data_IF_939206148349
#
_entry.id   IF_939206148349
#
_cell.length_a   1.000
_cell.length_b   1.000
_cell.length_c   1.000
_cell.angle_alpha   90.00
_cell.angle_beta   90.00
_cell.angle_gamma   90.00
#
_symmetry.space_group_name_H-M   'P 1'
#
loop_
_entity.id
_entity.type
_entity.pdbx_description
1 polymer ?
#
# COMPACT_ATOMS: atom_id res chain seq x y z
N UNK A 1 -28.77 0.70 11.20
CA UNK A 1 -28.24 0.84 10.16
C UNK A 1 -27.40 1.51 10.03
N UNK A 2 -25.91 1.25 10.49
CA UNK A 2 -24.81 1.60 10.85
C UNK A 2 -23.99 2.71 9.06
N UNK A 3 -23.97 3.61 9.59
CA UNK A 3 -23.26 4.35 8.50
C UNK A 3 -22.31 3.18 7.46
N UNK A 4 -22.75 3.33 6.35
CA UNK A 4 -21.82 2.26 5.71
C UNK A 4 -20.88 3.19 4.45
N UNK A 5 -20.26 4.58 4.89
CA UNK A 5 -19.26 5.24 4.29
C UNK A 5 -18.14 4.72 4.94
N UNK A 6 -17.20 4.56 3.97
CA UNK A 6 -15.77 4.04 3.92
C UNK A 6 -15.19 5.00 4.57
N UNK A 7 -14.34 4.98 5.77
CA UNK A 7 -13.35 5.53 6.06
C UNK A 7 -12.10 6.40 5.81
N UNK A 8 -12.26 5.61 4.44
CA UNK A 8 -10.95 5.43 3.32
C UNK A 8 -11.43 5.75 2.06
N UNK A 9 -12.48 6.28 1.78
CA UNK A 9 -13.08 6.94 0.64
C UNK A 9 -11.91 7.32 -1.36
N UNK A 10 -11.08 7.51 -0.46
CA UNK A 10 -9.94 8.19 -1.36
C UNK A 10 -9.60 6.73 -1.56
N UNK A 11 -8.67 6.44 -0.51
CA UNK A 11 -7.33 5.13 -0.50
C UNK A 11 -7.83 4.03 -1.09
N UNK A 12 -9.13 3.56 -1.15
CA UNK A 12 -10.20 2.61 -1.70
C UNK A 12 -10.29 2.56 -3.13
N UNK A 13 -10.64 3.93 -3.54
CA UNK A 13 -10.70 4.64 -5.18
C UNK A 13 -9.48 4.08 -5.82
N UNK A 14 -8.62 5.11 -5.34
CA UNK A 14 -6.70 5.20 -5.45
C UNK A 14 -6.87 3.55 -5.92
N UNK A 15 -7.05 2.82 -4.93
CA UNK A 15 -6.10 1.14 -4.74
C UNK A 15 -7.05 0.44 -6.19
N UNK A 16 -8.17 0.75 -6.54
CA UNK A 16 -8.70 0.13 -7.25
C UNK A 16 -8.89 0.49 -8.70
N UNK A 17 -7.80 1.86 -8.63
CA UNK A 17 -8.33 2.42 -10.29
C UNK A 17 -6.11 1.75 -10.35
N UNK A 18 -6.04 1.81 -9.53
CA UNK A 18 -4.28 1.58 -9.51
C UNK A 18 -4.06 -0.23 -9.59
N UNK A 19 -5.40 -1.21 -9.34
CA UNK A 19 -5.51 -2.22 -9.69
C UNK A 19 -5.85 -2.67 -11.06
N UNK A 20 -7.13 -1.89 -11.50
CA UNK A 20 -7.64 -1.95 -12.86
C UNK A 20 -6.73 -1.71 -14.21
N UNK A 21 -5.77 -0.48 -13.93
CA UNK A 21 -4.82 0.43 -14.40
C UNK A 21 -3.26 -1.17 -14.90
N UNK A 22 -3.24 -1.72 -13.59
CA UNK A 22 -2.05 -2.73 -13.89
C UNK A 22 -2.29 -3.71 -14.60
N UNK A 23 -1.60 -3.86 -15.67
CA UNK A 23 -1.13 -5.34 -16.12
C UNK A 23 -0.40 -5.97 -15.55
N UNK A 24 -0.49 -7.44 -14.80
CA UNK A 24 0.01 -8.35 -14.49
C UNK A 24 0.54 -9.51 -15.29
N UNK A 25 2.32 -9.46 -15.12
CA UNK A 25 2.90 -10.44 -15.62
C UNK A 25 2.36 -12.22 -15.69
N UNK A 26 2.64 -12.51 -14.37
CA UNK A 26 1.63 -13.54 -14.24
C UNK A 26 0.54 -14.18 -13.82
N UNK A 27 -0.13 -15.34 -14.52
CA UNK A 27 -1.59 -15.71 -13.84
C UNK A 27 -1.83 -15.81 -12.36
N UNK A 28 -0.99 -15.67 -11.68
CA UNK A 28 -0.86 -15.92 -10.53
C UNK A 28 -1.14 -14.38 -9.45
N UNK A 29 -0.22 -13.31 -10.29
CA UNK A 29 -0.79 -12.02 -9.72
C UNK A 29 -2.33 -11.23 -10.24
N UNK A 30 -2.51 -11.98 -11.71
CA UNK A 30 -3.96 -11.49 -11.58
C UNK A 30 -4.90 -12.26 -11.11
N UNK A 31 -4.72 -13.45 -10.38
CA UNK A 31 -5.66 -13.90 -10.04
C UNK A 31 -6.01 -13.21 -8.19
N UNK A 32 -4.49 -12.71 -7.92
CA UNK A 32 -4.25 -12.22 -7.01
C UNK A 32 -4.84 -10.69 -6.58
N UNK A 33 -4.93 -9.89 -7.95
CA UNK A 33 -5.66 -8.35 -8.25
C UNK A 33 -6.66 -8.51 -7.60
N UNK A 34 -7.19 -9.93 -8.86
CA UNK A 34 -8.87 -9.93 -8.84
C UNK A 34 -9.24 -10.00 -6.86
N UNK A 35 -8.53 -10.74 -6.60
CA UNK A 35 -8.75 -11.34 -4.78
C UNK A 35 -8.96 -9.68 -4.17
N UNK A 36 -7.61 -8.92 -4.82
CA UNK A 36 -8.02 -7.65 -3.93
C UNK A 36 -8.90 -6.67 -4.61
N UNK A 37 -9.28 -6.42 -5.49
CA UNK A 37 -10.05 -6.22 -6.15
C UNK A 37 -11.47 -6.38 -5.35
N UNK A 38 -11.68 -7.59 -5.59
CA UNK A 38 -13.16 -8.11 -4.60
C UNK A 38 -12.98 -7.93 -3.18
N UNK A 39 -12.04 -8.21 -2.65
CA UNK A 39 -11.76 -8.15 -1.04
C UNK A 39 -12.54 -5.96 -0.71
N UNK A 40 -11.53 -5.16 -1.77
CA UNK A 40 -11.98 -4.32 -1.45
C UNK A 40 -13.34 -3.59 -2.14
N UNK A 41 -13.83 -3.99 -2.67
CA UNK A 41 -15.14 -3.50 -3.48
C UNK A 41 -16.34 -4.05 -2.83
N UNK A 42 -15.88 -5.42 -2.20
CA UNK A 42 -17.22 -6.10 -1.09
C UNK A 42 -17.24 -5.09 0.64
N UNK A 43 -16.14 -4.98 0.75
CA UNK A 43 -15.74 -4.26 2.21
C UNK A 43 -15.15 -2.79 2.25
N UNK A 44 -15.79 -2.16 1.74
CA UNK A 44 -14.71 -0.87 1.19
C UNK A 44 -14.32 0.24 2.69
N UNK A 45 -15.22 -0.13 3.91
CA UNK A 45 -14.80 0.53 4.64
C UNK A 45 -13.62 -0.57 5.44
N UNK A 46 -13.90 -1.67 5.66
CA UNK A 46 -13.57 -2.59 7.16
C UNK A 46 -11.67 -3.37 6.23
N UNK A 47 -12.04 -3.28 4.36
CA UNK A 47 -10.72 -3.90 3.86
C UNK A 47 -9.64 -2.60 4.24
N UNK A 48 -9.10 -1.76 4.70
CA UNK A 48 -8.52 -0.66 5.11
C UNK A 48 -8.54 -0.29 6.48
N UNK A 49 -9.49 -0.87 7.26
CA UNK A 49 -9.50 -0.32 8.76
C UNK A 49 -8.68 -1.23 9.37
N UNK A 50 -7.34 -1.71 10.06
CA UNK A 50 -6.99 -2.98 10.93
C UNK A 50 -7.48 -3.59 11.99
N UNK A 51 -8.26 -1.85 12.79
CA UNK A 51 -9.60 -2.26 13.71
C UNK A 51 -10.86 -2.70 13.60
N UNK A 52 -11.45 -2.91 12.33
CA UNK A 52 -12.61 -3.67 11.95
C UNK A 52 -12.53 -5.13 11.00
N UNK A 53 -11.65 -5.24 10.59
CA UNK A 53 -11.68 -6.58 9.74
C UNK A 53 -10.48 -7.87 10.57
N UNK A 54 -11.01 -8.94 10.04
CA UNK A 54 -9.43 -9.94 10.18
C UNK A 54 -8.80 -9.66 9.35
N UNK A 55 -8.46 -9.03 8.18
CA UNK A 55 -8.22 -8.94 7.29
C UNK A 55 -8.08 -7.36 6.89
N UNK A 56 -7.07 -6.89 6.17
CA UNK A 56 -6.98 -6.00 5.68
C UNK A 56 -5.87 -5.21 4.66
N UNK A 57 -5.64 -4.28 3.61
CA UNK A 57 -4.51 -3.93 3.13
C UNK A 57 -3.43 -2.86 3.73
N UNK A 58 -2.63 -3.38 3.95
CA UNK A 58 -1.43 -2.56 4.23
C UNK A 58 -0.51 -2.31 3.09
N UNK A 59 0.33 -1.09 3.55
CA UNK A 59 1.15 -0.40 2.62
C UNK A 59 2.43 -1.00 2.30
N UNK A 60 3.34 -1.02 1.70
CA UNK A 60 4.86 -1.37 1.64
C UNK A 60 5.48 -0.11 0.70
N UNK A 61 6.86 0.22 1.42
CA UNK A 61 7.86 0.72 0.51
C UNK A 61 8.92 0.16 0.37
N UNK A 62 9.56 -0.06 -0.70
CA UNK A 62 10.95 -0.70 -0.73
C UNK A 62 11.40 1.02 -1.29
N UNK A 63 12.50 1.06 -0.69
CA UNK A 63 13.56 2.59 -0.88
C UNK A 63 14.93 1.98 -0.80
N UNK A 64 15.26 2.47 -2.55
CA UNK A 64 16.59 2.41 -3.28
C UNK A 64 17.67 3.52 -3.08
N UNK A 65 18.51 3.11 -3.10
CA UNK A 65 19.52 4.16 -2.67
C UNK A 65 19.05 4.82 -5.00
N UNK A 66 20.30 6.15 -4.85
CA UNK A 66 19.60 6.69 -6.21
C UNK A 66 20.14 5.99 -7.25
N UNK A 67 20.89 5.29 -7.34
CA UNK A 67 21.90 4.29 -7.76
C UNK A 67 21.33 2.48 -8.36
N UNK A 68 19.83 2.85 -7.05
CA UNK A 68 19.29 1.11 -7.00
C UNK A 68 20.02 0.39 -6.79
N UNK A 69 21.48 0.12 -6.23
CA UNK A 69 22.66 -0.92 -6.01
C UNK A 69 21.89 -1.54 -4.68
N UNK A 70 21.47 -0.45 -3.08
CA UNK A 70 21.12 -0.93 -2.21
C UNK A 70 19.41 -0.49 -2.03
N UNK A 71 19.67 -1.45 -1.22
CA UNK A 71 17.98 -1.22 -0.88
C UNK A 71 17.87 -0.80 0.59
N UNK A 72 16.74 -0.02 1.70
CA UNK A 72 17.00 0.40 2.74
C UNK A 72 15.45 -0.72 3.63
N UNK A 73 16.01 -1.87 4.34
CA UNK A 73 15.24 -2.83 5.43
C UNK A 73 15.26 -1.96 6.69
N UNK A 74 14.10 -2.22 7.59
CA UNK A 74 14.29 -1.86 8.56
C UNK A 74 14.32 -3.61 9.62
N UNK A 75 15.15 -3.40 10.32
CA UNK A 75 15.09 -4.58 11.04
C UNK A 75 14.29 -4.86 12.30
N UNK A 76 13.20 -5.73 12.33
CA UNK A 76 11.67 -6.18 12.84
C UNK A 76 12.40 -7.44 14.39
N UNK A 77 13.11 -6.47 15.08
CA UNK A 77 13.29 -6.68 16.77
C UNK A 77 12.53 -8.01 16.98
N UNK A 78 11.20 -7.90 17.12
CA UNK A 78 10.64 -9.35 17.64
C UNK A 78 10.68 -10.76 16.80
N UNK A 79 10.65 -10.06 15.42
CA UNK A 79 10.60 -11.44 14.29
C UNK A 79 12.01 -11.95 13.96
N UNK A 80 12.98 -11.38 14.43
CA UNK A 80 14.53 -11.45 14.12
C UNK A 80 14.60 -11.05 12.32
N UNK A 81 13.73 -10.77 11.89
CA UNK A 81 14.36 -10.26 10.10
C UNK A 81 14.11 -9.11 9.68
N UNK A 82 14.99 -8.96 8.44
CA UNK A 82 14.84 -7.47 7.70
C UNK A 82 13.91 -7.61 6.57
N UNK A 83 13.16 -6.25 6.76
CA UNK A 83 11.84 -6.14 6.02
C UNK A 83 11.73 -4.59 5.71
N UNK A 84 10.71 -4.45 4.70
CA UNK A 84 10.72 -3.21 3.75
C UNK A 84 10.19 -2.93 4.79
N UNK A 85 9.95 -1.47 4.55
CA UNK A 85 8.53 -0.11 5.62
C UNK A 85 7.65 -0.42 5.01
N UNK A 86 6.96 0.02 5.69
CA UNK A 86 5.33 0.37 5.72
C UNK A 86 4.31 -0.23 6.86
N UNK A 87 3.27 -0.08 6.61
CA UNK A 87 2.46 -0.06 7.57
C UNK A 87 0.60 0.20 6.90
N UNK A 88 -0.44 0.49 8.29
CA UNK A 88 -1.47 0.17 7.69
C UNK A 88 -1.78 1.96 6.85
N UNK A 89 -2.61 2.03 6.08
CA UNK A 89 -3.26 3.33 5.91
C UNK A 89 -4.38 3.83 7.23
N UNK A 90 -4.28 5.06 6.45
CA UNK A 90 -5.00 6.17 7.52
C UNK A 90 -5.93 7.26 7.04
N UNK A 91 -6.88 7.48 7.43
CA UNK A 91 -8.14 7.99 6.81
C UNK A 91 -7.82 9.25 5.99
N UNK A 92 -6.56 9.80 6.47
CA UNK A 92 -5.92 11.08 5.84
C UNK A 92 -4.82 10.52 4.51
N UNK A 93 -4.69 9.64 4.54
CA UNK A 93 -4.09 9.32 3.28
C UNK A 93 -4.76 9.25 1.90
N UNK A 94 -4.19 10.23 0.55
CA UNK A 94 -4.78 9.44 -0.65
C UNK A 94 -4.95 8.26 -1.31
N UNK A 95 -3.58 7.95 -0.94
CA UNK A 95 -3.95 6.33 -1.68
C UNK A 95 -3.15 5.35 -0.92
N UNK A 96 -2.70 4.65 -1.03
CA UNK A 96 -1.98 2.94 -0.90
C UNK A 96 -0.41 3.69 -0.89
N UNK A 97 -0.37 4.36 -2.36
CA UNK A 97 1.50 5.05 -1.77
C UNK A 97 1.45 6.05 -1.08
N UNK A 98 0.46 6.98 -1.36
CA UNK A 98 0.75 8.06 -0.03
C UNK A 98 0.89 7.12 1.28
N UNK A 99 0.32 6.57 1.62
CA UNK A 99 0.74 5.74 3.25
C UNK A 99 1.69 4.92 3.15
N UNK A 100 1.98 4.16 1.98
CA UNK A 100 3.49 3.40 1.97
C UNK A 100 4.53 4.90 1.97
N UNK A 101 4.63 6.15 1.27
CA UNK A 101 5.43 7.15 1.74
C UNK A 101 5.64 7.77 3.30
N UNK A 102 4.24 7.59 3.98
CA UNK A 102 4.63 8.22 5.11
C UNK A 102 5.26 7.38 6.28
N UNK A 103 4.61 5.94 5.89
CA UNK A 103 5.33 4.97 6.67
C UNK A 103 6.82 4.89 6.04
N UNK A 104 6.94 5.34 5.51
CA UNK A 104 8.92 5.15 4.68
C UNK A 104 9.90 6.64 5.34
N UNK A 105 8.90 7.52 5.72
CA UNK A 105 9.55 8.80 6.09
C UNK A 105 9.24 8.93 8.23
N UNK A 106 8.71 8.06 7.91
CA UNK A 106 8.42 7.68 9.95
C UNK A 106 9.26 6.93 10.52
N UNK A 107 9.26 5.96 9.94
CA UNK A 107 10.34 4.47 10.15
C UNK A 107 11.63 4.61 9.38
N UNK A 108 11.71 5.19 8.57
CA UNK A 108 13.02 4.77 7.66
C UNK A 108 13.75 6.74 8.35
N UNK A 109 13.43 7.60 9.19
CA UNK A 109 13.66 8.97 9.42
C UNK A 109 14.40 9.81 8.26
N UNK A 110 13.81 9.57 6.71
CA UNK A 110 14.66 10.12 5.59
C UNK A 110 13.02 10.92 5.06
N UNK A 111 13.24 12.08 5.09
CA UNK A 111 12.08 12.66 4.79
C UNK A 111 12.29 13.08 3.35
N UNK A 112 13.62 13.50 2.68
CA UNK A 112 13.68 13.51 1.19
C UNK A 112 13.39 12.04 -0.08
N UNK A 113 12.37 11.66 -0.12
CA UNK A 113 12.44 10.29 -0.85
C UNK A 113 11.32 10.84 -1.64
N UNK A 114 11.70 9.93 -2.88
CA UNK A 114 10.63 10.58 -4.34
C UNK A 114 10.40 8.87 -4.93
N UNK A 115 9.10 8.66 -5.67
CA UNK A 115 8.56 7.85 -6.48
C UNK A 115 9.75 7.51 -7.29
N UNK A 116 10.23 6.38 -7.50
CA UNK A 116 11.11 5.77 -8.46
C UNK A 116 10.00 5.79 -10.26
N UNK A 117 10.01 6.90 -10.86
CA UNK A 117 9.25 6.38 -12.56
C UNK A 117 7.85 6.46 -12.02
N UNK A 118 7.40 7.74 -12.35
CA UNK A 118 6.11 7.54 -12.94
C UNK A 118 6.16 6.89 -14.53
N UNK A 119 5.71 5.84 -15.04
CA UNK A 119 5.18 5.57 -16.27
C UNK A 119 4.03 6.53 -16.45
N UNK A 120 4.51 7.52 -17.56
CA UNK A 120 3.31 8.26 -17.87
C UNK A 120 2.99 7.29 -19.39
N UNK A 121 1.62 7.89 -19.36
CA UNK A 121 1.55 6.89 -20.81
C UNK A 121 2.89 7.35 -22.03
N UNK A 122 3.02 6.44 -23.01
CA UNK A 122 3.49 6.83 -24.31
C UNK A 122 2.33 7.36 -25.47
#
# INVERSE_FOLDING_TARGET
>A
MANTASPFPAVAASLIDTLDAWTPIEQSQSELRDQYVSFVRTLPGSALDRGRGQEHVTASCFLFAPDLAQVLLCFHKKGRFWVQLGGHAEATDASVASAAFREAREEGGINDIDQAGRAGPA
#
